data_IF_913866905685
#
_entry.id   IF_913866905685
#
_cell.length_a   1.000
_cell.length_b   1.000
_cell.length_c   1.000
_cell.angle_alpha   90.00
_cell.angle_beta   90.00
_cell.angle_gamma   90.00
#
_symmetry.space_group_name_H-M   'P 1'
#
loop_
_entity.id
_entity.type
_entity.pdbx_description
1 polymer ?
#
# COMPACT_ATOMS: atom_id res chain seq x y z
N UNK A 1 5.80 -18.08 -4.80
CA UNK A 1 4.94 -18.04 -6.14
C UNK A 1 4.42 -16.59 -5.97
N UNK A 2 3.85 -15.85 -7.13
CA UNK A 2 3.07 -15.00 -6.76
C UNK A 2 1.71 -15.29 -7.44
N UNK A 3 0.67 -14.79 -6.20
CA UNK A 3 -0.75 -15.04 -6.44
C UNK A 3 -1.54 -14.13 -7.56
N UNK A 4 -2.19 -14.71 -8.19
CA UNK A 4 -2.96 -13.47 -9.09
C UNK A 4 -3.99 -13.13 -8.03
N UNK A 5 -4.12 -12.84 -7.07
CA UNK A 5 -4.61 -11.76 -6.23
C UNK A 5 -3.27 -10.40 -5.82
N UNK A 6 -2.18 -10.84 -6.20
CA UNK A 6 -0.77 -10.08 -5.60
C UNK A 6 -0.53 -8.94 -6.82
N UNK A 7 -0.81 -9.74 -8.18
CA UNK A 7 -1.42 -8.71 -9.60
C UNK A 7 -2.08 -8.12 -9.77
N UNK A 8 -3.56 -8.85 -9.30
CA UNK A 8 -4.76 -8.37 -9.89
C UNK A 8 -5.60 -7.09 -8.01
N UNK A 9 -5.49 -6.13 -7.97
CA UNK A 9 -6.03 -5.77 -6.63
C UNK A 9 -6.49 -4.64 -6.80
N UNK A 10 -7.96 -4.89 -5.81
CA UNK A 10 -8.69 -3.48 -6.01
C UNK A 10 -8.19 -2.63 -4.92
N UNK A 11 -7.90 -1.30 -6.12
CA UNK A 11 -7.11 -0.26 -5.46
C UNK A 11 -7.94 1.50 -5.40
N UNK A 12 -7.71 2.19 -5.91
CA UNK A 12 -8.39 3.44 -5.80
C UNK A 12 -7.00 3.92 -6.23
N UNK A 13 -7.68 5.14 -7.22
CA UNK A 13 -6.94 5.92 -8.19
C UNK A 13 -5.76 5.73 -9.77
N UNK A 14 -5.84 6.63 -10.57
CA UNK A 14 -5.13 5.68 -11.73
C UNK A 14 -4.03 4.92 -12.15
N UNK A 15 -3.08 4.71 -10.62
CA UNK A 15 -1.68 3.95 -10.38
C UNK A 15 -1.58 3.08 -9.27
N UNK A 16 -1.09 2.28 -8.85
CA UNK A 16 -0.84 1.13 -7.78
C UNK A 16 0.08 1.49 -6.86
N UNK A 17 1.37 2.19 -8.03
CA UNK A 17 2.45 2.52 -7.32
C UNK A 17 2.62 4.23 -6.44
N UNK A 18 1.88 4.87 -6.96
CA UNK A 18 1.39 5.97 -6.31
C UNK A 18 0.52 6.78 -5.62
N UNK A 19 -0.47 5.92 -5.50
CA UNK A 19 -1.93 5.86 -4.84
C UNK A 19 -1.62 4.81 -3.35
N UNK A 20 -1.94 3.24 -3.67
CA UNK A 20 -1.89 1.71 -3.00
C UNK A 20 -0.83 1.99 -2.18
N UNK A 21 0.21 2.28 -2.57
CA UNK A 21 1.37 1.89 -1.79
C UNK A 21 1.57 2.74 -1.40
N UNK A 22 1.65 4.06 -1.13
CA UNK A 22 2.05 5.45 -0.11
C UNK A 22 0.42 5.52 0.81
N UNK A 23 -0.43 5.12 0.72
CA UNK A 23 -1.71 4.55 1.61
C UNK A 23 -1.87 3.68 2.60
N UNK A 24 -0.98 2.77 1.76
CA UNK A 24 -0.03 1.50 2.57
C UNK A 24 0.59 2.10 3.71
N UNK A 25 1.60 2.99 3.09
CA UNK A 25 2.65 3.08 4.18
C UNK A 25 2.55 4.17 4.87
N UNK A 26 1.63 4.95 4.73
CA UNK A 26 0.70 5.63 5.90
C UNK A 26 0.21 4.87 7.08
N UNK A 27 -0.39 3.75 6.27
CA UNK A 27 -1.33 2.85 7.53
C UNK A 27 -0.47 2.23 8.49
N UNK A 28 0.81 1.56 7.93
CA UNK A 28 1.36 1.02 8.69
C UNK A 28 2.07 1.71 9.10
N UNK A 29 2.48 2.84 9.48
CA UNK A 29 3.03 3.57 10.01
C UNK A 29 2.22 4.62 11.22
N UNK A 30 1.20 3.82 11.16
CA UNK A 30 -0.28 4.67 12.20
C UNK A 30 0.06 3.54 13.19
N UNK A 31 -0.01 2.29 12.39
CA UNK A 31 -0.44 0.89 13.11
C UNK A 31 1.06 0.33 14.17
N UNK A 32 1.97 0.90 13.97
CA UNK A 32 3.43 0.70 14.31
C UNK A 32 2.95 1.70 15.22
N UNK A 33 2.49 3.37 15.58
CA UNK A 33 2.58 3.60 16.63
C UNK A 33 1.27 3.31 17.56
N UNK A 34 0.27 2.69 16.95
CA UNK A 34 -0.57 1.84 17.79
C UNK A 34 0.56 0.83 18.50
N UNK A 35 0.81 -0.19 18.40
CA UNK A 35 1.44 -1.38 18.73
C UNK A 35 2.77 -0.97 19.47
N UNK A 36 3.41 0.23 19.19
CA UNK A 36 4.49 0.50 20.46
C UNK A 36 3.80 1.50 21.60
N UNK A 37 2.14 1.62 21.55
CA UNK A 37 1.85 2.37 22.60
C UNK A 37 1.88 4.08 22.51
N UNK A 38 2.86 4.45 21.36
CA UNK A 38 3.20 5.95 20.93
C UNK A 38 2.34 7.10 20.74
N UNK A 39 1.16 5.94 20.08
CA UNK A 39 0.08 7.44 19.21
C UNK A 39 -0.43 8.34 20.23
N UNK A 40 -0.74 7.96 21.32
CA UNK A 40 -1.18 9.09 22.41
C UNK A 40 -0.42 9.88 22.73
N UNK A 41 0.93 9.68 22.47
CA UNK A 41 1.86 10.93 22.70
C UNK A 41 2.36 11.43 21.27
N UNK A 42 1.84 11.08 20.50
CA UNK A 42 2.24 12.25 18.94
C UNK A 42 1.39 13.62 18.62
N UNK A 43 2.07 14.54 19.15
CA UNK A 43 1.00 15.84 18.77
C UNK A 43 1.40 16.22 17.52
N UNK A 44 2.63 15.75 16.39
CA UNK A 44 2.69 16.40 14.90
C UNK A 44 3.40 15.36 14.10
N UNK A 45 3.22 15.00 12.59
CA UNK A 45 3.62 14.21 11.86
C UNK A 45 3.66 15.12 10.79
N UNK A 46 5.12 14.51 10.12
CA UNK A 46 5.88 15.40 8.82
C UNK A 46 5.83 14.11 7.73
N UNK A 47 5.91 14.34 6.61
CA UNK A 47 6.05 13.28 5.22
C UNK A 47 6.94 13.93 4.47
N UNK A 48 8.27 13.26 4.13
CA UNK A 48 9.26 13.63 3.39
C UNK A 48 9.01 12.04 1.67
N UNK A 49 8.04 13.17 0.50
CA UNK A 49 7.82 11.99 -0.23
C UNK A 49 9.53 12.34 -1.44
N UNK A 50 10.13 11.79 -1.72
CA UNK A 50 11.36 11.60 -2.78
C UNK A 50 11.33 10.66 -3.90
N UNK A 51 11.68 11.61 -5.04
CA UNK A 51 12.29 10.74 -6.20
C UNK A 51 11.04 11.01 -7.35
N UNK A 52 10.64 9.85 -8.03
CA UNK A 52 9.40 9.45 -8.87
C UNK A 52 8.09 9.64 -8.67
N UNK A 53 8.30 8.92 -6.90
CA UNK A 53 6.92 9.52 -5.81
C UNK A 53 6.35 10.83 -5.94
N UNK A 54 7.98 11.69 -5.90
CA UNK A 54 7.88 13.13 -5.80
C UNK A 54 7.46 13.75 -6.89
N UNK A 55 7.78 13.65 -7.96
CA UNK A 55 7.98 14.33 -9.14
C UNK A 55 6.61 14.17 -10.01
N UNK A 56 5.73 13.20 -9.77
CA UNK A 56 4.51 12.77 -10.19
C UNK A 56 3.60 12.95 -9.09
N UNK A 57 4.13 13.06 -7.76
CA UNK A 57 2.56 13.21 -6.17
C UNK A 57 1.96 13.80 -6.67
N UNK A 58 1.76 15.51 -6.90
CA UNK A 58 0.59 16.15 -6.78
C UNK A 58 -0.39 16.00 -8.08
N UNK A 59 -0.19 15.49 -9.09
CA UNK A 59 -0.56 15.07 -10.24
C UNK A 59 -1.48 13.37 -9.97
N UNK A 60 -1.43 12.27 -9.27
CA UNK A 60 -1.50 11.63 -8.74
C UNK A 60 -2.35 11.02 -7.54
N UNK A 61 -2.65 11.78 -7.16
CA UNK A 61 -3.07 11.90 -5.26
C UNK A 61 -1.82 11.33 -4.47
N UNK A 62 -0.66 11.06 -4.74
CA UNK A 62 0.40 10.48 -3.62
C UNK A 62 -0.14 11.50 -2.13
N UNK A 63 -0.22 12.82 -2.59
CA UNK A 63 -0.27 13.44 -1.48
C UNK A 63 -1.76 12.49 -0.45
N UNK A 64 -2.49 12.87 -1.25
CA UNK A 64 -3.65 12.09 -0.47
C UNK A 64 -4.10 10.62 -0.27
N UNK A 65 -3.20 10.18 -0.49
CA UNK A 65 -2.78 8.81 -0.66
C UNK A 65 -2.47 8.54 0.87
N UNK A 66 -1.57 9.11 0.81
CA UNK A 66 -0.49 9.04 2.71
C UNK A 66 -1.49 9.96 3.77
N UNK A 67 -2.15 11.18 3.50
CA UNK A 67 -3.10 11.50 3.99
C UNK A 67 -4.11 10.52 4.77
N UNK A 68 -4.58 9.54 3.53
CA UNK A 68 -6.24 8.98 3.84
C UNK A 68 -5.45 8.00 4.74
N UNK A 69 -3.99 7.14 4.39
CA UNK A 69 -3.11 6.55 5.17
C UNK A 69 -2.98 6.47 6.56
N UNK A 70 -2.50 7.40 6.50
CA UNK A 70 -2.02 7.85 8.50
C UNK A 70 -3.42 8.54 9.23
N UNK A 71 -4.58 8.98 8.10
CA UNK A 71 -6.15 8.61 8.86
C UNK A 71 -6.73 7.08 9.33
N UNK A 72 -5.81 5.96 8.97
CA UNK A 72 -6.08 4.66 9.29
C UNK A 72 -6.92 4.30 8.34
N UNK A 73 -6.85 4.61 6.87
CA UNK A 73 -7.91 4.18 5.71
C UNK A 73 -7.48 2.99 5.29
N UNK A 74 -7.51 2.21 4.78
CA UNK A 74 -7.24 1.17 3.41
C UNK A 74 -7.62 1.51 1.92
N UNK A 75 -6.90 1.28 1.21
CA UNK A 75 -7.46 0.90 -0.44
C UNK A 75 -8.42 0.48 -0.66
N UNK A 76 -8.57 -0.91 0.29
CA UNK A 76 -9.48 -1.85 -0.02
C UNK A 76 -11.37 -1.20 0.23
N UNK A 77 -11.08 -0.42 1.34
CA UNK A 77 -12.71 -0.10 2.19
C UNK A 77 -12.80 1.36 2.23
N UNK A 78 -12.00 1.80 1.75
CA UNK A 78 -12.38 3.79 1.77
C UNK A 78 -13.71 3.91 1.23
N UNK A 79 -13.74 4.98 1.85
CA UNK A 79 -14.99 5.91 0.94
C UNK A 79 -14.33 6.63 0.26
N UNK A 80 -14.92 6.08 -1.23
CA UNK A 80 -14.18 7.34 -1.85
C UNK A 80 -14.96 8.80 -2.28
N UNK A 81 -16.07 8.73 -2.13
CA UNK A 81 -16.77 9.83 -2.11
C UNK A 81 -16.32 11.09 -0.67
N UNK A 82 -15.81 10.27 -0.20
CA UNK A 82 -15.61 11.37 1.47
C UNK A 82 -13.97 11.88 1.11
N UNK A 83 -13.37 11.15 0.66
CA UNK A 83 -11.78 11.82 0.05
C UNK A 83 -11.23 13.50 0.09
N UNK A 84 -12.80 14.01 -1.04
CA UNK A 84 -12.70 15.64 -1.02
C UNK A 84 -12.65 16.46 0.07
N UNK A 85 -13.73 15.85 0.59
CA UNK A 85 -13.91 16.90 2.13
C UNK A 85 -13.44 15.96 2.81
N UNK A 86 -12.68 15.26 3.56
CA UNK A 86 -11.69 15.10 4.36
C UNK A 86 -10.21 15.92 4.40
N UNK A 87 -9.77 15.86 2.82
CA UNK A 87 -8.50 16.39 2.85
C UNK A 87 -8.97 17.88 2.73
N UNK A 88 -10.07 18.74 2.18
CA UNK A 88 -10.24 20.22 2.21
C UNK A 88 -10.07 20.64 3.86
N UNK A 89 -10.68 19.86 4.63
CA UNK A 89 -10.74 19.53 6.31
C UNK A 89 -9.55 19.92 6.37
N UNK A 90 -8.39 18.87 6.51
CA UNK A 90 -6.81 18.68 6.74
C UNK A 90 -6.74 19.97 6.31
N UNK A 91 -6.38 20.67 5.23
CA UNK A 91 -6.09 21.62 4.68
C UNK A 91 -6.44 22.73 5.47
N UNK A 92 -7.90 22.79 5.76
CA UNK A 92 -8.06 23.79 6.22
C UNK A 92 -8.22 24.65 7.90
N UNK A 93 -7.96 22.98 8.32
CA UNK A 93 -7.51 23.18 9.77
C UNK A 93 -6.17 23.24 10.38
N UNK A 94 -5.52 22.77 9.09
CA UNK A 94 -3.95 22.53 9.85
C UNK A 94 -3.54 21.67 10.50
N UNK A 95 -4.34 20.19 10.64
CA UNK A 95 -5.31 19.12 11.47
C UNK A 95 -5.18 17.84 10.90
N UNK A 96 -4.84 16.82 11.18
CA UNK A 96 -4.89 15.29 10.64
C UNK A 96 -4.95 14.34 11.80
N UNK A 97 -6.07 14.20 11.46
CA UNK A 97 -7.05 12.89 12.44
C UNK A 97 -6.42 11.81 12.09
N UNK A 98 -5.29 11.20 13.22
CA UNK A 98 -4.72 9.90 12.74
C UNK A 98 -5.63 8.53 13.04
N UNK A 99 -5.29 7.35 12.78
CA UNK A 99 -6.24 6.28 13.30
C UNK A 99 -7.52 6.21 13.44
N UNK A 100 -8.37 6.55 12.49
CA UNK A 100 -9.77 6.73 12.21
C UNK A 100 -10.45 7.88 13.59
N UNK A 101 -9.52 8.55 13.52
CA UNK A 101 -10.14 10.35 14.85
C UNK A 101 -9.70 9.71 16.20
N UNK A 102 -8.70 8.81 16.29
CA UNK A 102 -8.21 7.97 18.15
C UNK A 102 -7.08 9.19 18.55
N UNK A 103 -6.75 9.94 17.36
CA UNK A 103 -5.76 10.84 17.86
C UNK A 103 -5.62 11.85 16.64
N UNK A 104 -6.07 13.85 17.33
CA UNK A 104 -5.39 14.50 16.15
C UNK A 104 -4.17 15.24 16.88
N UNK A 105 -3.46 15.67 15.15
CA UNK A 105 -2.28 15.50 15.42
C UNK A 105 -2.19 17.24 14.67
N UNK A 106 -0.92 18.20 14.84
CA UNK A 106 -0.30 19.32 13.82
C UNK A 106 0.02 18.46 12.54
N UNK A 107 -0.83 19.19 11.35
CA UNK A 107 -0.29 18.66 10.21
C UNK A 107 -0.26 19.98 8.78
N UNK A 108 0.62 20.90 9.36
CA UNK A 108 0.82 22.47 8.90
C UNK A 108 0.70 21.90 7.26
N UNK A 109 0.26 22.50 6.30
CA UNK A 109 0.34 22.56 4.61
C UNK A 109 2.06 23.11 4.09
N UNK A 110 2.75 24.03 5.22
CA UNK A 110 3.93 23.98 5.06
C UNK A 110 4.83 23.16 6.00
N UNK A 111 5.26 22.31 5.48
CA UNK A 111 6.30 21.41 6.17
C UNK A 111 5.38 20.22 6.70
N UNK A 112 3.94 19.60 6.35
CA UNK A 112 3.78 18.68 6.90
C UNK A 112 4.16 17.36 5.94
N UNK A 113 3.56 18.06 4.63
CA UNK A 113 4.35 17.28 3.63
C UNK A 113 5.51 17.92 2.74
N UNK A 114 6.81 17.40 2.54
CA UNK A 114 7.81 18.20 1.66
C UNK A 114 7.91 16.60 0.54
N UNK A 115 7.87 17.65 -0.79
CA UNK A 115 8.13 16.85 -2.01
C UNK A 115 9.86 17.09 -2.45
N UNK A 116 10.50 15.70 -2.01
CA UNK A 116 12.01 16.46 -2.38
C UNK A 116 11.70 15.95 -3.95
N UNK A 117 12.98 16.43 -4.89
CA UNK A 117 13.14 15.72 -5.91
C UNK A 117 14.76 14.98 -6.45
N UNK A 118 15.11 14.68 -4.73
CA UNK A 118 16.38 13.76 -4.53
C UNK A 118 15.89 12.24 -4.58
N UNK A 119 16.66 11.36 -4.88
CA UNK A 119 15.88 10.30 -4.64
C UNK A 119 16.69 9.24 -3.56
N UNK A 120 16.37 8.37 -3.08
CA UNK A 120 16.87 7.86 -1.88
C UNK A 120 17.71 6.58 -2.77
N UNK A 121 18.66 6.18 -1.51
CA UNK A 121 20.04 5.18 -2.07
C UNK A 121 19.23 3.63 -2.53
N UNK A 122 18.24 3.33 -1.64
CA UNK A 122 17.43 1.78 -2.42
C UNK A 122 16.68 1.92 -3.29
N UNK A 123 16.10 2.94 -4.02
CA UNK A 123 14.61 2.71 -4.44
C UNK A 123 14.26 4.46 -4.71
N UNK A 124 13.58 4.59 -6.42
CA UNK A 124 13.10 6.01 -6.76
C UNK A 124 11.87 6.08 -6.10
N UNK A 125 11.19 5.56 -6.04
CA UNK A 125 10.14 5.87 -5.17
C UNK A 125 9.99 5.86 -3.45
N UNK A 126 10.44 6.34 -2.39
CA UNK A 126 10.59 6.30 -1.32
C UNK A 126 9.78 7.74 -0.79
N UNK A 127 9.18 7.24 0.48
CA UNK A 127 8.83 8.27 1.49
C UNK A 127 9.02 8.04 3.14
N UNK A 128 9.59 9.17 3.79
CA UNK A 128 9.56 9.03 5.00
C UNK A 128 8.67 9.94 6.33
N UNK A 129 8.29 8.75 6.87
CA UNK A 129 7.20 9.11 7.92
C UNK A 129 7.94 9.66 8.63
N UNK A 130 7.42 10.56 9.65
CA UNK A 130 8.11 10.86 11.30
C UNK A 130 6.69 11.25 12.37
N UNK A 131 7.09 10.68 13.39
CA UNK A 131 5.77 11.11 14.20
C UNK A 131 6.75 12.21 15.37
N UNK A 132 6.31 12.86 15.98
CA UNK A 132 6.66 14.30 17.34
C UNK A 132 6.00 14.30 18.06
N UNK A 133 6.39 14.06 19.10
CA UNK A 133 5.45 14.21 20.66
C UNK A 133 6.27 16.50 20.95
N UNK A 134 5.52 17.20 20.55
CA UNK A 134 6.45 18.58 20.04
C UNK A 134 7.45 18.14 19.34
N UNK A 135 9.41 18.66 20.21
CA UNK A 135 9.83 18.69 18.72
C UNK A 135 10.79 17.55 18.94
N UNK A 136 10.13 16.69 19.64
CA UNK A 136 10.84 15.54 20.18
C UNK A 136 10.77 14.10 19.04
N UNK A 137 11.45 13.75 18.34
CA UNK A 137 11.42 12.62 17.45
C UNK A 137 10.97 11.33 18.05
N UNK A 138 9.84 10.59 18.04
CA UNK A 138 9.28 9.58 18.60
C UNK A 138 9.34 8.28 17.45
N UNK A 139 9.12 8.17 16.34
CA UNK A 139 9.50 7.49 15.11
C UNK A 139 9.40 8.18 14.06
N UNK A 140 10.27 7.47 13.11
CA UNK A 140 11.14 7.32 11.52
C UNK A 140 10.75 6.54 11.11
N UNK A 141 10.06 6.34 9.99
CA UNK A 141 10.57 5.37 8.89
C UNK A 141 10.05 5.50 7.61
N UNK A 142 10.85 4.79 6.83
CA UNK A 142 11.20 4.97 5.16
C UNK A 142 10.64 3.50 4.93
N UNK A 143 9.44 3.93 3.82
CA UNK A 143 9.00 3.00 2.98
C UNK A 143 9.54 3.46 1.39
N UNK A 144 9.50 1.99 1.02
CA UNK A 144 9.76 1.77 -0.46
C UNK A 144 8.63 1.30 -1.40
N UNK A 145 7.95 1.82 -2.67
CA UNK A 145 6.88 1.86 -3.45
C UNK A 145 7.60 0.78 -4.50
N UNK A 146 7.47 -0.21 -4.19
CA UNK A 146 8.27 -1.29 -5.31
C UNK A 146 7.81 -1.92 -6.67
N UNK A 147 6.29 -1.23 -6.65
CA UNK A 147 5.46 -1.45 -7.49
C UNK A 147 4.23 -2.67 -7.41
N UNK A 148 2.89 -2.55 -8.26
CA UNK A 148 2.04 -3.61 -7.84
C UNK A 148 1.13 -3.22 -6.96
N UNK A 149 1.26 -1.96 -5.66
CA UNK A 149 0.88 -1.89 -4.53
C UNK A 149 1.56 -2.39 -3.46
N UNK A 150 2.68 -3.21 -4.17
CA UNK A 150 3.93 -3.27 -2.41
C UNK A 150 4.46 -2.36 -2.09
N UNK A 151 4.69 -2.02 -0.70
CA UNK A 151 5.62 -1.22 -0.05
C UNK A 151 6.20 -2.20 0.59
N UNK A 152 7.64 -1.77 1.18
CA UNK A 152 8.85 -2.28 1.66
C UNK A 152 9.17 -1.48 2.85
N UNK A 153 9.75 -1.63 3.95
CA UNK A 153 10.62 -0.89 4.93
C UNK A 153 11.69 -0.77 4.95
N UNK A 154 12.73 0.13 4.77
CA UNK A 154 13.89 0.04 4.53
C UNK A 154 14.81 -0.84 5.37
N UNK A 155 14.51 -1.14 6.61
CA UNK A 155 15.04 -2.79 7.35
C UNK A 155 14.44 -4.04 6.40
N UNK A 156 13.96 -4.59 5.62
CA UNK A 156 13.31 -5.36 4.97
C UNK A 156 13.51 -5.12 3.35
N UNK A 157 14.66 -4.02 2.76
CA UNK A 157 14.80 -3.73 1.80
C UNK A 157 15.66 -4.90 0.96
N UNK A 158 15.26 -5.40 0.06
CA UNK A 158 15.68 -6.87 -0.83
C UNK A 158 15.78 -8.00 -0.15
N UNK A 159 14.85 -8.10 1.11
CA UNK A 159 14.54 -9.59 1.74
C UNK A 159 13.10 -10.28 0.67
N UNK A 160 13.56 -11.26 0.72
CA UNK A 160 12.58 -12.02 -0.52
C UNK A 160 11.38 -12.11 1.21
N UNK A 161 10.38 -11.25 0.59
CA UNK A 161 8.88 -11.49 1.12
C UNK A 161 7.83 -12.76 0.68
N UNK A 162 8.53 -12.99 -0.28
CA UNK A 162 7.93 -14.69 -0.09
C UNK A 162 7.88 -15.48 0.42
N UNK A 163 7.12 -15.73 1.16
CA UNK A 163 6.75 -17.20 1.97
C UNK A 163 7.18 -18.27 0.92
N UNK A 164 8.28 -19.36 0.66
CA UNK A 164 7.99 -20.54 0.11
C UNK A 164 6.53 -21.11 0.55
N UNK A 165 5.42 -20.57 0.36
CA UNK A 165 4.47 -22.00 0.56
C UNK A 165 4.39 -22.51 -0.59
N UNK A 166 4.75 -23.92 -0.02
CA UNK A 166 4.81 -24.78 -1.06
C UNK A 166 3.79 -25.33 -1.83
N UNK A 167 3.38 -24.92 -3.39
CA UNK A 167 2.19 -25.00 -3.87
C UNK A 167 2.70 -26.27 -4.67
N UNK A 168 1.29 -27.30 -5.50
CA UNK A 168 1.32 -28.42 -6.33
C UNK A 168 2.40 -28.29 -7.44
N UNK A 169 2.17 -27.34 -8.11
CA UNK A 169 2.93 -27.23 -9.28
C UNK A 169 3.77 -25.54 -9.33
N UNK A 170 4.74 -26.12 -8.75
CA UNK A 170 5.85 -24.85 -8.63
C UNK A 170 6.30 -24.55 -10.41
N UNK A 171 6.84 -23.45 -10.76
CA UNK A 171 7.13 -23.22 -12.07
C UNK A 171 7.93 -21.57 -11.76
N UNK A 172 9.42 -21.88 -12.18
CA UNK A 172 10.15 -20.03 -12.54
C UNK A 172 10.34 -19.93 -14.11
N UNK A 173 9.80 -21.04 -15.07
CA UNK A 173 10.67 -20.74 -16.29
C UNK A 173 9.00 -21.46 -16.97
N UNK A 174 8.87 -20.57 -18.21
CA UNK A 174 7.59 -21.25 -19.01
C UNK A 174 7.58 -22.26 -19.95
N UNK A 175 8.92 -22.98 -19.62
CA UNK A 175 9.40 -24.54 -19.90
C UNK A 175 8.53 -25.49 -19.43
N UNK A 176 8.21 -25.07 -17.97
CA UNK A 176 8.40 -25.69 -16.49
C UNK A 176 6.89 -26.04 -16.28
N UNK A 177 6.01 -24.57 -16.58
CA UNK A 177 4.12 -24.51 -17.06
C UNK A 177 3.87 -25.20 -17.77
N UNK A 178 4.30 -25.24 -18.91
CA UNK A 178 4.08 -26.17 -20.27
C UNK A 178 4.08 -27.85 -19.81
N UNK A 179 5.48 -28.03 -19.26
CA UNK A 179 5.60 -29.51 -18.42
C UNK A 179 4.98 -30.03 -17.79
N UNK A 180 4.20 -29.51 -16.72
CA UNK A 180 3.00 -29.43 -16.01
C UNK A 180 1.79 -29.77 -16.39
N UNK A 181 1.34 -29.03 -17.54
CA UNK A 181 0.52 -29.22 -18.21
C UNK A 181 0.08 -29.55 -19.19
N UNK A 182 1.24 -30.58 -19.61
CA UNK A 182 1.47 -31.49 -20.53
C UNK A 182 1.01 -32.76 -20.18
N UNK A 183 1.97 -33.08 -18.57
CA UNK A 183 2.13 -34.34 -17.57
C UNK A 183 0.99 -34.29 -16.63
N UNK A 184 -0.12 -33.74 -16.33
CA UNK A 184 -1.05 -33.14 -15.66
C UNK A 184 -2.55 -33.68 -16.59
N UNK A 185 -2.35 -33.34 -17.83
CA UNK A 185 -3.46 -32.74 -18.77
C UNK A 185 -4.51 -31.51 -18.66
N UNK A 186 -4.00 -30.64 -17.50
CA UNK A 186 -4.68 -29.55 -17.17
C UNK A 186 -4.43 -28.73 -18.14
N UNK A 187 -5.28 -27.60 -18.00
CA UNK A 187 -5.18 -26.02 -18.99
C UNK A 187 -4.11 -25.61 -17.83
N UNK A 188 -3.67 -24.22 -18.27
CA UNK A 188 -2.74 -23.32 -17.95
C UNK A 188 -3.71 -22.69 -16.53
N UNK A 189 -4.62 -22.60 -16.60
CA UNK A 189 -5.65 -21.82 -15.72
C UNK A 189 -5.80 -22.47 -14.68
N UNK A 190 -6.29 -23.92 -15.08
CA UNK A 190 -6.32 -25.26 -13.86
C UNK A 190 -5.27 -25.31 -13.14
N UNK A 191 -3.87 -25.20 -13.50
CA UNK A 191 -2.80 -25.27 -13.35
C UNK A 191 -2.95 -24.11 -12.13
N UNK A 192 -2.75 -23.17 -12.67
CA UNK A 192 -2.09 -21.53 -11.91
C UNK A 192 -3.67 -22.32 -10.45
N UNK A 193 -4.89 -22.65 -10.86
CA UNK A 193 -6.16 -22.46 -9.86
C UNK A 193 -5.43 -23.64 -8.90
N UNK A 194 -5.01 -24.53 -8.87
CA UNK A 194 -4.42 -25.61 -8.26
C UNK A 194 -3.55 -24.86 -7.01
N UNK A 195 -2.18 -24.05 -7.72
CA UNK A 195 -1.89 -23.83 -6.84
C UNK A 195 -2.20 -22.38 -6.01
N UNK A 196 -3.27 -21.61 -6.38
CA UNK A 196 -3.94 -20.65 -5.83
C UNK A 196 -4.47 -21.00 -4.86
N UNK A 197 -5.14 -22.53 -4.90
CA UNK A 197 -5.77 -23.26 -3.49
C UNK A 197 -5.12 -23.52 -2.47
N UNK A 198 -3.76 -23.66 -2.76
CA UNK A 198 -2.74 -24.28 -1.75
C UNK A 198 -2.39 -22.70 -0.98
N UNK A 199 -2.33 -21.57 -1.92
CA UNK A 199 -1.56 -20.55 -1.36
C UNK A 199 -3.36 -19.80 -0.59
N UNK A 200 -4.20 -20.13 -0.11
CA UNK A 200 -5.56 -19.14 0.27
C UNK A 200 -5.55 -20.63 1.82
N UNK A 201 -5.11 -19.72 2.65
CA UNK A 201 -5.78 -21.03 3.47
C UNK A 201 -7.66 -20.65 3.62
N UNK A 202 -8.39 -21.52 4.33
CA UNK A 202 -9.59 -22.72 4.13
C UNK A 202 -10.89 -21.39 4.07
N UNK A 203 -10.47 -20.08 4.62
CA UNK A 203 -11.64 -19.13 4.71
C UNK A 203 -11.71 -18.06 3.82
N UNK A 204 -10.75 -18.12 2.56
CA UNK A 204 -10.78 -17.22 1.14
C UNK A 204 -11.38 -18.26 0.33
N UNK A 205 -12.29 -18.57 0.31
CA UNK A 205 -12.67 -19.77 -0.68
C UNK A 205 -13.59 -18.65 -1.68
N UNK A 206 -13.62 -18.09 -2.51
CA UNK A 206 -14.36 -17.80 -3.97
C UNK A 206 -14.95 -16.14 -3.59
N UNK A 207 -14.91 -15.63 -2.93
CA UNK A 207 -15.24 -14.56 -2.51
C UNK A 207 -14.19 -13.17 -3.65
N UNK A 208 -12.94 -13.10 -3.80
CA UNK A 208 -12.00 -12.24 -4.73
C UNK A 208 -12.27 -12.10 -6.00
N UNK A 209 -12.48 -13.40 -6.74
CA UNK A 209 -12.50 -13.03 -8.41
C UNK A 209 -13.87 -12.41 -8.51
N UNK A 210 -15.02 -12.88 -7.67
CA UNK A 210 -16.21 -12.67 -8.23
C UNK A 210 -16.38 -10.66 -7.64
N UNK A 211 -15.69 -10.45 -6.47
CA UNK A 211 -15.61 -8.93 -6.29
C UNK A 211 -14.49 -8.14 -7.24
N UNK A 212 -13.98 -8.99 -7.86
CA UNK A 212 -12.96 -8.12 -9.26
C UNK A 212 -14.06 -8.00 -10.79
N UNK A 213 -14.75 -9.08 -10.81
CA UNK A 213 -15.90 -9.00 -11.82
C UNK A 213 -16.97 -8.18 -11.62
N UNK A 214 -17.39 -8.07 -10.45
CA UNK A 214 -18.55 -7.77 -10.18
C UNK A 214 -18.48 -6.31 -9.87
N UNK A 215 -17.67 -5.33 -9.45
CA UNK A 215 -17.99 -3.97 -9.29
C UNK A 215 -18.35 -3.33 -10.51
N UNK A 216 -19.22 -2.21 -10.66
CA UNK A 216 -18.94 -0.97 -11.93
C UNK A 216 -17.95 -0.40 -11.84
N UNK A 217 -17.79 -0.09 -13.16
CA UNK A 217 -16.56 0.84 -14.04
C UNK A 217 -16.39 1.70 -13.47
N UNK A 218 -17.25 2.45 -12.41
CA UNK A 218 -16.90 3.84 -11.94
C UNK A 218 -16.21 4.24 -10.65
N UNK A 219 -15.20 4.43 -10.51
CA UNK A 219 -13.81 4.35 -9.48
C UNK A 219 -13.17 3.48 -8.88
N UNK A 220 -13.14 2.30 -9.32
CA UNK A 220 -12.51 1.40 -8.29
C UNK A 220 -11.82 0.75 -9.92
N UNK A 221 -10.27 0.95 -9.76
CA UNK A 221 -9.49 0.11 -11.36
C UNK A 221 -8.91 -0.85 -10.53
N UNK A 222 -9.28 -2.10 -11.26
CA UNK A 222 -8.29 -3.26 -11.49
C UNK A 222 -6.85 -2.68 -11.69
N UNK A 223 -5.88 -2.94 -10.80
CA UNK A 223 -4.65 -1.92 -11.14
C UNK A 223 -3.67 -3.35 -11.08
N UNK A 224 -2.80 -3.80 -12.42
CA UNK A 224 -2.20 -4.54 -12.30
C UNK A 224 -0.44 -4.25 -11.80
#
# INVERSE_FOLDING_TARGET
MISVFDMFKVGIGPSSSHTVGPMKAGKQFVDLLIEQGKLQDVTRVAVDVYGSLSLTGKGHHTDIAIIMGLAGFEPASVDIDSIPVFIKDVEARERLLLAQGAREVDFPREGGMVFRSENLSLHENGMTLYAFAGDRLLERKTYYSIGGGFIVDEAHFGQSVLDEVAVPYPFHLAKELLSHCRDTGMSLSGLVMKNELALCTAVTKFTPILAISGKPCRRVSIVA
#
